data_IF_975972746737
#
_entry.id   IF_975972746737
#
_cell.length_a   1.000
_cell.length_b   1.000
_cell.length_c   1.000
_cell.angle_alpha   90.00
_cell.angle_beta   90.00
_cell.angle_gamma   90.00
#
_symmetry.space_group_name_H-M   'P 1'
#
loop_
_entity.id
_entity.type
_entity.pdbx_description
1 polymer ?
#
# COMPACT_ATOMS: atom_id res chain seq x y z
N UNK A 1 -9.46 -5.88 -25.91
CA UNK A 1 -8.25 -5.60 -25.82
C UNK A 1 -7.41 -6.97 -25.15
N UNK A 2 -6.73 -7.37 -26.09
CA UNK A 2 -5.96 -8.76 -25.54
C UNK A 2 -4.96 -8.23 -24.86
N UNK A 3 -4.27 -7.47 -25.32
CA UNK A 3 -3.02 -6.87 -24.55
C UNK A 3 -2.87 -6.28 -23.16
N UNK A 4 -2.26 -6.61 -22.33
CA UNK A 4 -2.04 -6.12 -21.21
C UNK A 4 -0.78 -5.09 -20.95
N UNK A 5 -1.00 -3.91 -20.84
CA UNK A 5 0.57 -3.43 -20.55
C UNK A 5 0.93 -3.09 -19.31
N UNK A 6 1.98 -3.84 -18.53
CA UNK A 6 2.62 -3.80 -17.36
C UNK A 6 3.63 -2.21 -17.36
N UNK A 7 3.37 -0.93 -17.09
CA UNK A 7 4.74 0.19 -17.02
C UNK A 7 5.84 -0.17 -17.01
N UNK A 8 6.38 -1.56 -15.91
CA UNK A 8 7.30 -2.01 -15.33
C UNK A 8 8.12 -3.29 -15.95
N UNK A 9 7.07 -4.10 -16.43
CA UNK A 9 7.21 -5.64 -17.08
C UNK A 9 7.00 -5.44 -18.41
N UNK A 10 6.35 -4.89 -19.17
CA UNK A 10 6.53 -4.78 -20.78
C UNK A 10 4.70 -5.49 -20.58
N UNK A 11 4.30 -6.00 -21.84
CA UNK A 11 3.41 -6.11 -22.61
C UNK A 11 2.72 -7.68 -22.14
N UNK A 12 1.57 -8.22 -21.66
CA UNK A 12 1.30 -9.36 -22.14
C UNK A 12 0.00 -9.66 -22.47
N UNK A 13 0.38 -10.21 -23.47
CA UNK A 13 -0.65 -10.85 -24.47
C UNK A 13 -1.82 -12.40 -23.94
N UNK A 14 -2.79 -11.66 -23.71
CA UNK A 14 -4.16 -12.70 -23.36
C UNK A 14 -4.62 -13.65 -24.07
N UNK A 15 -4.64 -13.31 -25.25
CA UNK A 15 -5.19 -13.97 -26.43
C UNK A 15 -4.17 -15.06 -26.85
N UNK A 16 -3.01 -14.91 -26.83
CA UNK A 16 -1.31 -15.48 -26.96
C UNK A 16 -1.20 -16.65 -25.87
N UNK A 17 -1.33 -15.99 -24.99
CA UNK A 17 -0.59 -16.82 -23.52
C UNK A 17 -1.13 -17.95 -23.38
N UNK A 18 -0.39 -19.11 -22.79
CA UNK A 18 -0.97 -20.61 -22.49
C UNK A 18 -1.48 -20.70 -21.09
N UNK A 19 -2.67 -20.88 -20.79
CA UNK A 19 -3.29 -20.95 -19.42
C UNK A 19 -3.92 -22.23 -19.19
N UNK A 20 -3.44 -21.91 -17.80
CA UNK A 20 -3.39 -23.14 -17.03
C UNK A 20 -4.16 -22.95 -15.71
N UNK A 21 -5.44 -23.96 -15.69
CA UNK A 21 -6.07 -24.41 -14.63
C UNK A 21 -5.80 -25.64 -13.71
N UNK A 22 -5.76 -25.62 -12.62
CA UNK A 22 -5.67 -26.84 -11.96
C UNK A 22 -7.15 -27.25 -11.38
N UNK A 23 -7.50 -29.09 -11.39
CA UNK A 23 -8.73 -28.64 -10.49
C UNK A 23 -8.20 -29.96 -9.16
N UNK A 24 -9.21 -29.44 -8.59
CA UNK A 24 -9.51 -29.57 -6.65
C UNK A 24 -9.64 -31.66 -7.20
N UNK A 25 -9.40 -32.50 -5.85
CA UNK A 25 -9.11 -33.24 -5.58
C UNK A 25 -10.84 -34.37 -5.79
N UNK A 26 -12.09 -33.03 -5.29
CA UNK A 26 -12.96 -33.75 -5.61
C UNK A 26 -13.90 -33.18 -6.29
N UNK A 27 -12.69 -33.16 -7.90
CA UNK A 27 -13.28 -32.46 -9.13
C UNK A 27 -13.84 -31.11 -9.82
N UNK A 28 -13.56 -30.43 -8.87
CA UNK A 28 -13.83 -28.80 -8.61
C UNK A 28 -12.92 -28.45 -9.48
N UNK A 29 -13.15 -27.05 -10.22
CA UNK A 29 -11.63 -26.58 -11.12
C UNK A 29 -11.68 -25.44 -10.31
N UNK A 30 -10.24 -25.03 -10.06
CA UNK A 30 -9.50 -24.30 -9.28
C UNK A 30 -10.24 -22.95 -9.44
N UNK A 31 -10.37 -21.66 -8.56
CA UNK A 31 -10.71 -20.31 -8.70
C UNK A 31 -9.93 -19.48 -10.01
N UNK A 32 -8.32 -19.82 -9.75
CA UNK A 32 -7.58 -18.98 -10.37
C UNK A 32 -7.22 -19.80 -11.63
N UNK A 33 -6.42 -18.87 -13.12
CA UNK A 33 -6.11 -18.88 -14.06
C UNK A 33 -4.34 -18.60 -14.27
N UNK A 34 -3.33 -19.14 -14.91
CA UNK A 34 -1.89 -19.16 -14.76
C UNK A 34 -1.21 -18.72 -16.01
N UNK A 35 -1.32 -17.91 -16.52
CA UNK A 35 -1.03 -17.21 -18.08
C UNK A 35 0.21 -17.35 -18.60
N UNK A 36 0.99 -17.78 -19.20
CA UNK A 36 2.49 -18.35 -20.04
C UNK A 36 2.35 -17.75 -21.21
N UNK A 37 3.29 -16.36 -21.11
CA UNK A 37 3.50 -15.47 -22.20
C UNK A 37 5.05 -16.17 -23.03
N UNK A 38 4.98 -16.27 -24.27
CA UNK A 38 6.41 -16.27 -25.10
C UNK A 38 7.47 -15.63 -24.60
N UNK A 39 7.12 -13.87 -23.86
CA UNK A 39 8.39 -13.06 -23.68
C UNK A 39 8.77 -13.94 -21.88
N UNK A 40 7.97 -14.55 -21.61
CA UNK A 40 7.99 -15.17 -20.28
C UNK A 40 7.84 -14.66 -19.29
N UNK A 41 6.66 -13.80 -19.39
CA UNK A 41 5.76 -13.16 -18.34
C UNK A 41 4.91 -14.01 -17.89
N UNK A 42 4.58 -14.20 -16.68
CA UNK A 42 3.59 -14.88 -15.81
C UNK A 42 2.22 -14.37 -15.30
N UNK A 43 1.17 -14.27 -15.46
CA UNK A 43 0.04 -14.19 -15.00
C UNK A 43 -1.22 -15.10 -14.44
N UNK A 44 -1.53 -14.42 -13.07
CA UNK A 44 -2.77 -14.61 -12.27
C UNK A 44 -3.89 -13.94 -12.93
N UNK A 45 -5.12 -14.64 -12.93
CA UNK A 45 -6.40 -13.91 -12.92
C UNK A 45 -7.72 -15.02 -12.86
N UNK A 46 -8.24 -14.65 -12.32
CA UNK A 46 -9.99 -15.15 -11.72
C UNK A 46 -10.10 -16.06 -13.08
N UNK A 47 -10.72 -17.56 -13.11
CA UNK A 47 -10.89 -18.08 -14.32
C UNK A 47 -12.89 -17.63 -14.69
N UNK A 48 -13.51 -17.32 -13.84
CA UNK A 48 -14.56 -16.89 -13.65
C UNK A 48 -15.08 -15.04 -14.57
N UNK A 49 -14.05 -14.63 -14.72
CA UNK A 49 -13.79 -13.40 -15.42
C UNK A 49 -12.44 -13.14 -16.26
N UNK A 50 -12.38 -14.40 -16.66
CA UNK A 50 -11.00 -13.57 -17.98
C UNK A 50 -10.39 -12.45 -18.09
N UNK A 51 -11.80 -11.73 -18.25
CA UNK A 51 -11.31 -10.50 -19.17
C UNK A 51 -11.19 -9.07 -18.15
N UNK A 52 -11.21 -9.81 -16.60
CA UNK A 52 -11.26 -9.02 -15.43
C UNK A 52 -9.44 -8.46 -14.87
N UNK A 53 -9.35 -8.01 -13.40
CA UNK A 53 -7.87 -7.99 -13.55
C UNK A 53 -7.21 -9.18 -13.55
N UNK A 54 -5.79 -9.17 -13.97
CA UNK A 54 -4.72 -9.76 -14.22
C UNK A 54 -3.48 -9.23 -13.08
N UNK A 55 -2.81 -10.12 -12.76
CA UNK A 55 -1.47 -9.80 -12.23
C UNK A 55 -0.56 -10.28 -12.47
N UNK A 56 0.12 -9.65 -13.19
CA UNK A 56 1.93 -9.80 -14.05
C UNK A 56 2.98 -9.86 -13.33
N UNK A 57 3.79 -10.76 -13.59
CA UNK A 57 4.50 -11.11 -12.62
C UNK A 57 5.99 -11.88 -13.79
N UNK A 58 7.22 -11.02 -13.69
CA UNK A 58 8.43 -11.21 -14.58
C UNK A 58 8.90 -12.83 -14.42
N UNK A 59 10.18 -13.04 -15.28
CA UNK A 59 10.44 -14.53 -14.70
C UNK A 59 10.87 -15.11 -13.33
N UNK A 60 11.73 -13.61 -12.55
CA UNK A 60 12.21 -13.69 -11.31
C UNK A 60 11.19 -14.11 -10.07
N UNK A 61 10.10 -12.75 -10.71
CA UNK A 61 9.16 -12.54 -10.14
C UNK A 61 8.23 -13.85 -9.02
N UNK A 62 7.92 -14.74 -10.33
CA UNK A 62 7.12 -16.17 -10.37
C UNK A 62 8.32 -17.12 -9.23
N UNK A 63 9.29 -16.69 -9.97
CA UNK A 63 10.62 -17.91 -9.33
C UNK A 63 10.43 -17.97 -7.59
N UNK A 64 10.57 -16.40 -7.68
CA UNK A 64 10.59 -16.12 -6.38
C UNK A 64 8.93 -16.21 -5.66
N UNK A 65 8.30 -15.69 -5.96
CA UNK A 65 6.77 -16.46 -5.53
C UNK A 65 6.59 -18.13 -4.89
N UNK A 66 7.15 -19.13 -6.08
CA UNK A 66 6.76 -19.80 -6.12
C UNK A 66 7.89 -20.88 -5.01
N UNK A 67 9.35 -20.14 -4.89
CA UNK A 67 9.63 -20.42 -3.96
C UNK A 67 9.45 -20.17 -2.38
N UNK A 68 8.77 -19.28 -2.21
CA UNK A 68 8.03 -18.55 -1.04
C UNK A 68 6.72 -19.51 -0.70
N UNK A 69 6.10 -20.22 -1.73
CA UNK A 69 5.02 -20.54 -1.30
C UNK A 69 5.82 -22.01 -0.65
N UNK A 70 6.62 -22.66 -1.64
CA UNK A 70 6.73 -23.81 -1.40
C UNK A 70 7.92 -23.73 0.21
N UNK A 71 8.17 -23.14 0.36
CA UNK A 71 8.62 -22.57 2.18
C UNK A 71 7.88 -21.93 2.83
N UNK A 72 6.17 -22.21 2.88
CA UNK A 72 5.19 -22.03 3.26
C UNK A 72 5.59 -20.70 3.94
N UNK A 73 5.62 -19.54 3.53
CA UNK A 73 5.86 -18.04 3.38
C UNK A 73 4.17 -17.65 3.81
N UNK A 74 3.40 -18.46 2.92
CA UNK A 74 2.13 -17.82 2.53
C UNK A 74 1.48 -19.00 3.60
N UNK A 75 1.89 -19.80 4.22
CA UNK A 75 1.00 -20.67 5.38
C UNK A 75 0.68 -19.43 6.38
N UNK A 76 -0.47 -18.71 6.24
CA UNK A 76 -0.91 -17.09 6.92
C UNK A 76 -1.66 -18.30 8.68
N UNK A 77 -1.08 -18.71 9.18
CA UNK A 77 -1.81 -18.90 10.87
C UNK A 77 -2.25 -18.07 11.41
N UNK A 78 -2.10 -16.69 10.81
CA UNK A 78 -2.38 -15.53 11.59
C UNK A 78 -4.10 -14.73 12.07
N UNK A 79 -4.74 -15.32 11.13
CA UNK A 79 -5.94 -14.33 11.08
C UNK A 79 -6.77 -14.71 11.97
N UNK A 80 -6.61 -15.67 13.55
CA UNK A 80 -7.55 -15.65 14.64
C UNK A 80 -6.77 -15.35 16.00
N UNK A 81 -5.44 -14.97 16.06
CA UNK A 81 -4.75 -14.17 17.46
C UNK A 81 -4.06 -13.10 17.73
N UNK A 82 -3.60 -12.26 16.58
CA UNK A 82 -3.29 -11.20 16.48
C UNK A 82 -3.80 -10.10 15.30
N UNK A 83 -3.89 -8.87 15.95
CA UNK A 83 -4.77 -7.76 15.07
C UNK A 83 -2.99 -7.31 14.60
N UNK A 84 -2.54 -7.41 13.15
CA UNK A 84 -1.56 -6.46 12.36
C UNK A 84 -1.95 -4.83 12.93
N UNK A 85 -1.88 -4.67 13.93
CA UNK A 85 -1.81 -3.04 14.28
C UNK A 85 -0.48 -2.76 13.61
N UNK A 86 0.49 -2.73 12.83
CA UNK A 86 1.78 -1.87 12.78
C UNK A 86 0.83 -0.34 13.44
N UNK A 87 1.51 -0.15 14.72
CA UNK A 87 1.18 1.09 15.15
C UNK A 87 2.60 1.80 14.36
N UNK A 88 1.68 2.93 13.65
CA UNK A 88 2.46 3.69 12.81
C UNK A 88 1.68 4.63 14.53
N UNK A 89 3.05 4.73 14.92
CA UNK A 89 2.92 5.99 16.03
C UNK A 89 3.85 7.18 14.92
N UNK A 90 2.22 7.75 15.01
CA UNK A 90 2.75 9.18 14.73
C UNK A 90 3.71 9.72 15.77
N UNK A 91 4.51 10.03 15.84
CA UNK A 91 5.46 10.78 16.69
C UNK A 91 4.33 12.13 17.03
N UNK A 92 3.55 11.94 17.67
CA UNK A 92 3.97 13.40 18.14
C UNK A 92 4.99 14.46 18.33
N UNK A 93 5.43 15.10 18.22
CA UNK A 93 6.02 15.67 18.29
C UNK A 93 5.79 16.99 19.49
N UNK A 94 6.53 16.31 20.75
CA UNK A 94 6.46 16.78 22.42
C UNK A 94 7.39 17.81 22.15
N UNK A 95 6.99 18.74 21.87
CA UNK A 95 7.32 20.34 21.97
C UNK A 95 6.39 21.35 21.74
N UNK A 96 4.91 21.34 22.61
CA UNK A 96 4.86 22.85 22.97
C UNK A 96 4.17 22.53 24.36
N UNK A 97 4.68 22.77 25.23
CA UNK A 97 4.27 23.55 26.78
C UNK A 97 3.08 24.49 26.48
N UNK A 98 1.67 24.03 26.23
CA UNK A 98 1.18 25.32 26.09
C UNK A 98 0.78 25.99 27.38
N UNK A 99 1.71 27.15 27.49
CA UNK A 99 0.96 28.33 28.31
C UNK A 99 -0.38 28.83 28.69
N UNK A 100 -0.94 28.56 29.86
CA UNK A 100 -1.81 28.78 30.61
C UNK A 100 -2.48 30.14 30.31
N UNK A 101 -3.70 30.73 30.43
CA UNK A 101 -4.03 31.76 30.24
C UNK A 101 -3.36 32.86 30.94
N UNK A 102 -3.51 32.13 32.20
CA UNK A 102 -2.78 32.76 33.22
C UNK A 102 -1.06 33.30 32.93
N UNK A 103 -0.73 32.34 32.52
CA UNK A 103 1.02 32.60 32.19
C UNK A 103 1.03 33.79 31.14
N UNK A 104 -0.20 33.89 29.96
CA UNK A 104 -0.11 34.71 28.51
C UNK A 104 -0.45 35.95 29.59
N UNK A 105 -1.58 35.87 30.72
CA UNK A 105 -1.64 37.40 31.18
C UNK A 105 -0.51 37.74 32.09
N UNK A 106 0.13 37.12 32.47
CA UNK A 106 1.27 37.14 33.16
C UNK A 106 2.43 38.15 32.57
N UNK A 107 2.69 37.21 31.34
CA UNK A 107 3.63 38.00 30.32
C UNK A 107 3.33 39.32 29.92
N UNK A 108 1.70 39.66 28.99
CA UNK A 108 1.19 40.66 28.89
C UNK A 108 1.08 41.79 29.99
N UNK A 109 0.94 41.53 30.79
CA UNK A 109 1.00 42.36 31.97
C UNK A 109 2.64 43.19 32.48
N UNK A 110 3.33 42.49 31.95
CA UNK A 110 4.75 42.34 32.29
C UNK A 110 5.50 43.22 30.98
N UNK A 111 5.24 43.06 29.82
CA UNK A 111 5.28 44.05 28.29
C UNK A 111 4.62 44.88 28.33
N UNK A 112 3.60 45.54 28.74
CA UNK A 112 3.09 46.62 29.19
C UNK A 112 3.62 47.33 30.42
N UNK A 113 4.52 47.27 30.86
CA UNK A 113 4.75 48.13 31.99
C UNK A 113 6.08 49.20 31.70
N UNK A 114 6.54 49.38 30.15
CA UNK A 114 7.19 50.36 29.94
C UNK A 114 7.27 50.74 28.02
N UNK A 115 6.24 51.95 28.13
CA UNK A 115 6.93 52.81 26.75
C UNK A 115 5.81 53.94 26.46
N UNK A 116 6.86 55.43 26.52
CA UNK A 116 5.86 56.54 26.77
C UNK A 116 5.49 56.96 25.47
N UNK A 117 4.63 58.16 25.69
CA UNK A 117 3.34 58.71 25.22
C UNK A 117 4.23 59.49 23.81
N UNK A 118 3.56 59.67 22.55
CA UNK A 118 4.33 60.31 21.67
C UNK A 118 4.28 59.47 20.49
N UNK A 119 4.01 59.77 18.94
CA UNK A 119 3.50 61.13 19.16
C UNK A 119 2.32 61.16 17.28
N UNK A 120 1.23 61.94 17.11
CA UNK A 120 0.55 61.89 16.24
C UNK A 120 0.68 62.46 14.91
N UNK A 121 0.85 62.15 13.79
CA UNK A 121 1.11 62.51 12.64
C UNK A 121 0.06 62.19 11.43
N UNK A 122 -1.12 63.28 11.67
CA UNK A 122 -1.95 63.03 10.45
C UNK A 122 -1.17 63.41 8.85
N UNK A 123 -1.96 62.79 8.07
CA UNK A 123 -1.83 63.18 6.06
C UNK A 123 -0.28 63.07 5.73
#
# INVERSE_FOLDING_TARGET
MTKREHPLKGEFDTATARWERTTHEDGTPAALEIGYADNGLVALRMAEDPDGDILIYTPSEWEAFVEGVRDGEFDIETWDDEPIVEIIEDEEDETEQGETDAEVEARIMDEVGDKPAGQSASN
#
